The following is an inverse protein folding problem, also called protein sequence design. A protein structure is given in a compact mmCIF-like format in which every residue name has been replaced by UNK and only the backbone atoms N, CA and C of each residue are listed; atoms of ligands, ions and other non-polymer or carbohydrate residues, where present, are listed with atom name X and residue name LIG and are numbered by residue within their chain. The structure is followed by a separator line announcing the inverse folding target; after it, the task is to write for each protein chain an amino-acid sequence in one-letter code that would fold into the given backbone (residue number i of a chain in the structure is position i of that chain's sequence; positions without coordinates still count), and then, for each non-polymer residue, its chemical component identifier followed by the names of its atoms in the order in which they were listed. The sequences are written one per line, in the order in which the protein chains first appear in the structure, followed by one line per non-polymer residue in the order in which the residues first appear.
data_IF_144095784502
#
_entry.id   IF_144095784502
#
_cell.length_a   1.000
_cell.length_b   1.000
_cell.length_c   1.000
_cell.angle_alpha   90.00
_cell.angle_beta   90.00
_cell.angle_gamma   90.00
#
_symmetry.space_group_name_H-M   'P 1'
#
loop_
_entity.id
_entity.type
_entity.pdbx_description
1 polymer ?
#
# COMPACT_ATOMS: atom_id res chain seq x y z
N UNK A 1 -14.59 28.99 -29.77
CA UNK A 1 -14.00 28.49 -28.91
C UNK A 1 -13.56 28.44 -27.96
N UNK A 2 -14.13 28.64 -26.81
CA UNK A 2 -13.16 29.48 -25.26
C UNK A 2 -12.47 28.22 -24.88
N UNK A 3 -11.10 29.10 -24.96
CA UNK A 3 -9.93 28.46 -24.06
C UNK A 3 -10.32 28.08 -22.41
N UNK A 4 -10.68 27.61 -22.32
CA UNK A 4 -10.66 27.43 -20.70
C UNK A 4 -9.32 27.53 -19.79
N UNK A 5 -8.91 28.31 -19.28
CA UNK A 5 -7.79 28.81 -18.04
C UNK A 5 -8.52 27.93 -16.94
N UNK A 6 -8.25 26.58 -16.43
CA UNK A 6 -8.26 26.11 -15.51
C UNK A 6 -7.85 26.83 -13.90
N UNK A 7 -8.52 27.11 -13.08
CA UNK A 7 -7.90 28.01 -11.86
C UNK A 7 -7.04 27.36 -11.37
N UNK A 8 -6.16 27.73 -10.64
CA UNK A 8 -5.28 26.67 -9.49
C UNK A 8 -6.18 26.38 -8.15
N UNK A 9 -7.75 26.42 -7.95
CA UNK A 9 -8.13 25.65 -7.12
C UNK A 9 -8.79 24.73 -8.40
N UNK A 10 -9.04 24.46 -9.33
CA UNK A 10 -9.61 23.42 -10.04
C UNK A 10 -8.47 22.72 -10.36
N UNK A 11 -7.37 23.03 -10.61
CA UNK A 11 -6.26 22.22 -10.69
C UNK A 11 -5.75 21.19 -9.82
N UNK A 12 -5.88 22.22 -8.51
CA UNK A 12 -5.59 21.35 -6.98
C UNK A 12 -6.61 20.02 -6.84
N UNK A 13 -7.69 20.61 -7.39
CA UNK A 13 -9.36 19.73 -7.22
C UNK A 13 -9.24 18.61 -8.12
N UNK A 14 -8.71 18.51 -9.37
CA UNK A 14 -8.17 16.92 -10.17
C UNK A 14 -7.15 16.57 -9.51
N UNK A 15 -6.10 17.10 -8.80
CA UNK A 15 -5.02 16.61 -8.56
C UNK A 15 -5.43 15.35 -7.19
N UNK A 16 -6.56 16.14 -6.40
CA UNK A 16 -6.91 15.27 -5.35
C UNK A 16 -7.67 14.37 -5.70
N UNK A 17 -8.57 14.41 -6.92
CA UNK A 17 -9.67 13.11 -7.25
C UNK A 17 -8.59 12.33 -7.82
N UNK A 18 -7.50 12.28 -8.14
CA UNK A 18 -6.25 11.41 -9.03
C UNK A 18 -5.55 10.77 -7.76
N UNK A 19 -5.71 11.45 -6.36
CA UNK A 19 -5.20 10.67 -5.47
C UNK A 19 -6.15 9.87 -4.77
N UNK A 20 -7.24 10.31 -4.96
CA UNK A 20 -8.30 9.72 -4.04
C UNK A 20 -8.59 8.12 -4.80
N UNK A 21 -8.44 7.83 -5.87
CA UNK A 21 -8.64 7.09 -6.97
C UNK A 21 -7.10 5.91 -6.46
N UNK A 22 -6.34 6.96 -5.99
CA UNK A 22 -5.00 5.63 -6.15
C UNK A 22 -5.06 5.37 -4.53
N UNK A 23 -5.42 5.76 -3.43
CA UNK A 23 -5.55 5.63 -2.35
C UNK A 23 -7.43 4.63 -2.20
N UNK A 24 -7.98 4.47 -2.91
CA UNK A 24 -8.96 4.02 -3.03
C UNK A 24 -8.33 2.24 -3.58
N UNK A 25 -7.86 2.75 -4.54
CA UNK A 25 -6.92 1.11 -4.82
C UNK A 25 -6.09 0.20 -3.92
N UNK A 26 -5.19 1.50 -3.44
CA UNK A 26 -4.17 1.15 -2.03
C UNK A 26 -5.26 0.61 -1.00
N UNK A 27 -6.16 1.07 -0.32
CA UNK A 27 -6.78 0.31 0.68
C UNK A 27 -7.66 -1.34 -0.03
N UNK A 28 -8.34 -1.25 -0.91
CA UNK A 28 -8.34 -2.64 -1.37
C UNK A 28 -7.42 -3.47 -1.49
N UNK A 29 -6.39 -3.02 -2.13
CA UNK A 29 -5.15 -3.98 -2.12
C UNK A 29 -4.65 -4.41 -0.97
N UNK A 30 -4.53 -3.85 0.46
CA UNK A 30 -4.43 -3.66 1.71
C UNK A 30 -5.45 -5.08 2.29
N UNK A 31 -6.64 -4.40 2.24
CA UNK A 31 -7.30 -5.94 2.63
C UNK A 31 -7.35 -6.42 2.17
N UNK A 32 -7.18 -7.12 0.75
CA UNK A 32 -6.94 -8.22 0.06
C UNK A 32 -5.91 -8.82 0.79
N UNK A 33 -4.70 -8.23 1.16
CA UNK A 33 -3.37 -8.38 1.50
C UNK A 33 -3.45 -9.06 2.82
N UNK A 34 -4.07 -8.25 3.78
CA UNK A 34 -4.42 -8.62 4.96
C UNK A 34 -5.33 -9.89 5.68
N UNK A 35 -6.36 -9.89 4.53
CA UNK A 35 -7.22 -11.59 4.25
C UNK A 35 -6.68 -12.54 4.23
N UNK A 36 -5.84 -12.25 2.93
CA UNK A 36 -4.36 -13.35 2.36
C UNK A 36 -3.63 -13.92 3.85
N UNK A 37 -3.16 -12.71 4.22
CA UNK A 37 -2.41 -12.72 5.31
C UNK A 37 -2.50 -13.86 6.45
N UNK A 38 -3.58 -13.32 7.32
CA UNK A 38 -4.47 -14.06 8.35
C UNK A 38 -4.70 -15.50 8.18
N UNK A 39 -5.05 -15.80 6.36
CA UNK A 39 -5.34 -17.18 6.31
C UNK A 39 -3.39 -18.41 6.17
N UNK A 40 -2.86 -17.40 5.89
CA UNK A 40 -1.18 -17.87 6.37
C UNK A 40 -1.31 -18.66 7.32
N UNK A 41 -1.77 -18.24 8.39
CA UNK A 41 -1.72 -19.00 10.06
C UNK A 41 -1.58 -20.54 10.15
N UNK A 42 -2.61 -20.47 8.88
CA UNK A 42 -2.78 -22.60 9.49
C UNK A 42 -1.67 -22.95 8.91
N UNK A 43 -0.73 -22.39 7.66
CA UNK A 43 0.28 -23.60 6.89
C UNK A 43 1.35 -22.97 8.15
N UNK A 44 1.65 -22.10 8.98
CA UNK A 44 2.79 -21.46 9.10
C UNK A 44 3.37 -22.54 10.54
N UNK A 45 4.75 -22.87 10.64
CA UNK A 45 5.06 -23.55 11.52
C UNK A 45 6.20 -22.33 12.43
N UNK A 46 6.26 -20.52 11.73
CA UNK A 46 6.84 -19.90 12.52
C UNK A 46 6.23 -18.41 11.43
N UNK A 47 5.77 -17.49 12.37
CA UNK A 47 5.18 -16.31 11.71
C UNK A 47 6.00 -15.64 11.22
N UNK A 48 7.05 -15.12 11.79
CA UNK A 48 8.27 -14.45 11.54
C UNK A 48 9.35 -15.01 10.41
N UNK A 49 9.33 -14.69 8.91
CA UNK A 49 10.15 -15.15 7.95
C UNK A 49 10.67 -14.31 7.50
N UNK A 50 12.26 -14.10 7.71
CA UNK A 50 13.16 -13.18 7.87
C UNK A 50 13.71 -12.70 5.93
N UNK A 51 13.89 -14.23 5.58
CA UNK A 51 14.19 -14.03 4.43
C UNK A 51 13.01 -13.62 3.09
N UNK A 52 12.34 -13.99 3.51
CA UNK A 52 10.53 -13.55 2.61
C UNK A 52 10.17 -12.14 3.21
N UNK A 53 10.34 -11.37 3.93
CA UNK A 53 10.51 -10.62 4.38
C UNK A 53 11.52 -9.20 3.89
N UNK A 54 13.07 -9.94 3.71
CA UNK A 54 13.87 -9.17 2.99
C UNK A 54 13.40 -9.28 1.59
N UNK A 55 13.26 -10.35 0.95
CA UNK A 55 13.05 -10.53 -0.54
C UNK A 55 11.98 -9.36 -1.08
N UNK A 56 11.10 -9.64 -0.02
CA UNK A 56 9.66 -7.87 -0.24
C UNK A 56 10.21 -6.74 -0.59
N UNK A 57 11.32 -6.75 0.57
CA UNK A 57 11.56 -5.04 0.66
C UNK A 57 12.86 -4.92 0.18
N UNK A 58 13.19 -5.67 -1.07
CA UNK A 58 13.91 -5.51 -2.32
C UNK A 58 14.29 -5.16 -2.88
N UNK A 59 12.25 -5.47 -3.75
CA UNK A 59 11.75 -5.10 -4.58
C UNK A 59 11.17 -3.17 -4.34
N UNK A 60 11.52 -3.06 -3.56
CA UNK A 60 11.09 -1.65 -3.21
C UNK A 60 12.13 -0.70 -2.99
N UNK A 61 12.05 0.06 -4.29
CA UNK A 61 13.31 1.17 -4.42
C UNK A 61 13.23 2.62 -3.08
N UNK A 62 11.45 2.80 -3.77
CA UNK A 62 11.76 4.23 -2.71
C UNK A 62 11.89 3.67 -0.98
N UNK A 63 12.63 4.49 -0.46
CA UNK A 63 12.90 4.23 0.66
C UNK A 63 11.48 4.63 1.55
N UNK A 64 10.91 5.82 1.15
CA UNK A 64 9.52 6.09 2.07
C UNK A 64 8.63 5.19 2.13
N UNK A 65 8.67 4.34 0.34
CA UNK A 65 7.32 2.74 0.20
C UNK A 65 8.14 1.92 1.23
N UNK A 66 9.44 1.95 1.16
CA UNK A 66 9.87 0.57 1.93
C UNK A 66 9.80 1.34 3.87
N UNK A 67 9.80 1.94 4.47
CA UNK A 67 8.95 2.44 5.66
C UNK A 67 7.86 2.29 5.64
N UNK A 68 6.66 2.56 4.95
CA UNK A 68 5.13 2.06 5.00
C UNK A 68 5.48 0.74 5.08
N UNK A 69 6.13 -0.10 3.95
CA UNK A 69 5.73 -1.30 4.29
C UNK A 69 6.22 -2.26 5.10
N UNK A 70 7.27 -1.74 5.82
CA UNK A 70 7.81 -2.16 6.90
C UNK A 70 6.53 -1.90 8.22
N UNK A 71 5.83 -0.98 8.13
CA UNK A 71 4.64 -0.75 9.25
C UNK A 71 3.34 -1.93 9.06
N UNK A 72 3.39 -2.47 7.69
CA UNK A 72 2.31 -3.08 6.62
C UNK A 72 2.81 -4.70 7.28
N UNK A 73 4.13 -4.64 7.31
CA UNK A 73 4.65 -6.26 7.53
C UNK A 73 4.72 -6.41 9.01
N UNK A 74 4.38 -5.57 10.11
CA UNK A 74 4.81 -5.40 11.60
C UNK A 74 3.35 -5.74 11.86
N UNK A 75 1.95 -5.29 11.04
CA UNK A 75 0.89 -5.56 11.62
C UNK A 75 0.00 -6.68 10.99
N UNK A 76 0.61 -7.25 10.10
CA UNK A 76 0.65 -8.82 9.04
C UNK A 76 0.98 -9.59 9.92
N UNK A 77 1.96 -9.37 10.86
CA UNK A 77 2.86 -10.77 11.84
C UNK A 77 1.97 -10.17 12.89
N UNK A 78 1.15 -9.30 13.42
CA UNK A 78 0.30 -9.55 14.76
C UNK A 78 -1.10 -10.25 14.45
N UNK A 79 -1.80 -10.47 13.30
CA UNK A 79 -2.49 -10.70 12.78
C UNK A 79 -2.65 -12.58 12.04
N UNK A 80 -1.54 -12.93 12.09
CA UNK A 80 -1.62 -14.39 11.84
C UNK A 80 -0.43 -15.29 13.24
#
# INVERSE_FOLDING_TARGET
MTNYILSKKDKLEKIREEIDEIDDKIILLLQKRFHLSSQTKKYKKKIKDKKREEEILKKISSPYIKKIYKKILKISQKNQ
#
